data_IF_998928912350
#
_entry.id   IF_998928912350
#
_cell.length_a   1.000
_cell.length_b   1.000
_cell.length_c   1.000
_cell.angle_alpha   90.00
_cell.angle_beta   90.00
_cell.angle_gamma   90.00
#
_symmetry.space_group_name_H-M   'P 1'
#
loop_
_entity.id
_entity.type
_entity.pdbx_description
1 polymer ?
#
# COMPACT_ATOMS: atom_id res chain seq x y z
N UNK A 1 -33.68 1.97 -8.39
CA UNK A 1 -32.80 3.88 -8.29
C UNK A 1 -32.69 3.55 -6.95
N UNK A 2 -31.68 4.04 -6.37
CA UNK A 2 -30.96 4.20 -4.71
C UNK A 2 -31.61 4.84 -4.17
N UNK A 3 -31.73 4.68 -2.43
CA UNK A 3 -31.02 5.64 -1.54
C UNK A 3 -30.94 5.20 -0.10
N UNK A 4 -29.82 4.16 0.03
CA UNK A 4 -29.26 5.15 1.32
C UNK A 4 -29.31 5.34 2.36
N UNK A 5 -29.29 4.58 3.78
CA UNK A 5 -28.68 5.09 4.70
C UNK A 5 -29.16 3.51 5.94
N UNK A 6 -28.59 3.32 6.86
CA UNK A 6 -27.64 4.06 8.22
C UNK A 6 -26.75 3.09 8.41
N UNK A 7 -25.72 3.16 9.55
CA UNK A 7 -24.94 3.01 10.13
C UNK A 7 -24.27 1.88 10.55
N UNK A 8 -23.00 1.90 9.89
CA UNK A 8 -22.32 0.45 10.95
C UNK A 8 -21.13 1.20 11.71
N UNK A 9 -21.33 1.58 13.01
CA UNK A 9 -20.30 2.22 14.26
C UNK A 9 -19.13 0.75 14.27
N UNK A 10 -17.92 0.92 14.22
CA UNK A 10 -16.61 0.47 14.38
C UNK A 10 -16.70 -0.23 15.86
N UNK A 11 -16.50 -1.16 16.20
CA UNK A 11 -16.04 -1.62 17.51
C UNK A 11 -14.34 -2.16 17.57
N UNK A 12 -13.34 -1.42 18.34
CA UNK A 12 -12.51 -1.75 18.71
C UNK A 12 -11.85 -2.41 19.61
N UNK A 13 -10.90 -3.60 19.61
CA UNK A 13 -10.10 -3.72 20.35
C UNK A 13 -9.04 -3.42 20.71
N UNK A 14 -8.25 -2.42 21.33
CA UNK A 14 -7.01 -2.50 21.50
C UNK A 14 -6.32 -3.45 22.75
N UNK A 15 -5.18 -4.09 21.88
CA UNK A 15 -4.14 -4.89 22.47
C UNK A 15 -2.63 -4.40 21.58
N UNK A 16 -2.02 -4.11 22.72
CA UNK A 16 -0.63 -4.32 22.18
C UNK A 16 0.15 -3.48 23.44
N UNK A 17 0.96 -4.92 23.67
CA UNK A 17 1.77 -4.94 24.94
C UNK A 17 2.93 -4.07 24.67
N UNK A 18 3.29 -3.35 25.58
CA UNK A 18 4.56 -2.64 25.78
C UNK A 18 5.62 -4.01 26.58
N UNK A 19 6.49 -4.26 25.92
CA UNK A 19 8.31 -4.30 27.08
C UNK A 19 9.45 -4.53 25.95
N UNK A 20 9.95 -3.50 26.54
CA UNK A 20 11.84 -3.24 26.33
C UNK A 20 12.21 -3.64 27.06
N UNK A 21 13.46 -3.96 27.76
CA UNK A 21 14.50 -3.82 26.54
C UNK A 21 15.63 -4.93 26.04
N UNK A 22 16.68 -4.39 25.35
CA UNK A 22 17.78 -4.84 25.69
C UNK A 22 19.33 -4.93 25.98
N UNK A 23 19.74 -5.85 26.33
CA UNK A 23 21.58 -6.33 26.46
C UNK A 23 21.81 -6.34 27.94
N UNK A 24 22.12 -7.42 28.51
CA UNK A 24 23.88 -6.78 28.00
C UNK A 24 24.87 -9.30 27.92
N UNK A 25 26.06 -8.70 27.61
CA UNK A 25 26.93 -9.12 27.37
C UNK A 25 27.38 -10.59 27.41
N UNK A 26 27.63 -11.91 26.96
CA UNK A 26 28.39 -13.13 27.30
C UNK A 26 28.02 -14.31 27.97
N UNK A 27 28.43 -15.96 28.12
CA UNK A 27 29.70 -15.92 26.95
C UNK A 27 29.79 -17.38 26.49
N UNK A 28 30.76 -17.51 25.35
CA UNK A 28 30.80 -18.68 24.78
C UNK A 28 31.17 -19.70 25.37
N UNK A 29 30.43 -21.47 24.97
CA UNK A 29 30.78 -22.03 24.67
C UNK A 29 30.12 -23.04 23.18
N UNK A 30 31.04 -23.06 22.20
CA UNK A 30 31.17 -24.27 21.24
C UNK A 30 32.79 -24.47 20.75
N UNK A 31 32.88 -25.42 21.67
CA UNK A 31 33.22 -27.08 21.28
C UNK A 31 33.15 -27.27 19.81
N UNK A 32 34.17 -27.35 19.55
CA UNK A 32 34.95 -27.92 18.31
C UNK A 32 34.93 -29.86 18.43
N UNK A 33 34.22 -30.42 17.86
CA UNK A 33 34.14 -31.92 18.21
C UNK A 33 35.00 -32.39 16.69
N UNK A 34 35.63 -33.39 16.74
CA UNK A 34 36.01 -34.57 16.00
C UNK A 34 36.86 -34.78 14.84
N UNK A 35 38.38 -34.54 15.39
CA UNK A 35 39.31 -34.85 14.54
C UNK A 35 39.77 -36.28 14.89
N UNK A 36 39.11 -37.27 14.61
CA UNK A 36 39.55 -38.87 15.21
C UNK A 36 40.50 -38.73 14.34
N UNK A 37 42.48 -38.34 14.85
CA UNK A 37 43.35 -38.65 14.60
C UNK A 37 43.74 -40.55 14.76
N UNK A 38 43.14 -40.87 13.78
CA UNK A 38 44.16 -41.95 13.02
C UNK A 38 45.00 -42.67 14.26
N UNK A 39 44.70 -43.77 14.44
CA UNK A 39 45.22 -45.03 15.78
C UNK A 39 45.99 -45.87 14.57
N UNK A 40 46.88 -46.12 14.30
CA UNK A 40 47.92 -46.20 13.38
C UNK A 40 48.50 -47.57 14.44
N UNK A 41 47.83 -48.80 14.31
CA UNK A 41 48.20 -50.33 14.72
C UNK A 41 49.59 -50.98 13.70
N UNK A 42 50.22 -51.06 14.83
CA UNK A 42 51.16 -51.14 13.97
C UNK A 42 51.35 -53.07 13.93
N UNK A 43 51.87 -53.61 12.39
CA UNK A 43 51.89 -54.76 11.93
C UNK A 43 52.70 -55.78 13.05
N UNK A 44 52.55 -56.42 13.43
CA UNK A 44 53.08 -57.72 14.33
C UNK A 44 54.14 -58.27 13.61
N UNK A 45 55.51 -57.79 13.34
CA UNK A 45 56.43 -58.67 12.76
C UNK A 45 56.50 -60.08 13.31
N UNK A 46 55.98 -61.35 12.59
CA UNK A 46 56.63 -62.31 12.62
C UNK A 46 57.85 -62.78 12.81
N UNK A 47 58.83 -63.01 13.83
CA UNK A 47 60.32 -63.11 13.55
C UNK A 47 60.49 -64.64 12.95
N UNK A 48 60.80 -64.86 11.92
CA UNK A 48 61.30 -66.42 11.50
C UNK A 48 62.75 -66.76 11.93
N UNK A 49 62.98 -67.49 13.26
CA UNK A 49 64.15 -67.44 13.23
C UNK A 49 64.19 -69.23 13.52
N UNK A 50 64.61 -69.71 12.19
CA UNK A 50 65.12 -70.88 11.91
C UNK A 50 66.56 -71.56 13.09
N UNK A 51 65.62 -72.22 13.89
CA UNK A 51 67.05 -73.40 14.41
C UNK A 51 67.20 -74.69 14.73
N UNK A 52 67.58 -75.18 13.30
CA UNK A 52 68.44 -76.24 12.95
C UNK A 52 69.49 -75.85 13.65
N UNK A 53 69.62 -76.67 15.12
CA UNK A 53 70.62 -77.35 15.99
C UNK A 53 70.95 -78.52 16.00
N UNK A 54 71.22 -79.62 14.94
CA UNK A 54 71.44 -80.99 15.07
C UNK A 54 72.67 -81.39 15.70
N UNK A 55 71.78 -81.70 17.34
CA UNK A 55 72.50 -82.44 17.94
C UNK A 55 72.79 -84.10 18.20
N UNK A 56 73.30 -84.56 17.15
CA UNK A 56 74.02 -85.80 17.00
C UNK A 56 74.12 -86.14 18.31
N UNK A 57 72.81 -87.48 18.65
CA UNK A 57 72.90 -88.40 20.08
C UNK A 57 73.24 -89.32 19.66
N UNK A 58 74.71 -89.46 20.05
CA UNK A 58 75.45 -91.02 19.94
C UNK A 58 74.44 -91.91 21.31
N UNK A 59 74.19 -93.59 20.44
CA UNK A 59 73.22 -94.41 21.28
C UNK A 59 74.18 -94.76 22.34
N UNK A 60 73.55 -94.75 23.20
CA UNK A 60 73.81 -95.54 24.78
C UNK A 60 72.59 -95.83 25.08
N UNK A 61 72.04 -96.98 24.92
CA UNK A 61 71.99 -98.53 25.40
C UNK A 61 71.97 -98.33 26.65
N UNK A 62 70.63 -97.35 27.60
CA UNK A 62 69.87 -97.75 28.53
C UNK A 62 68.50 -97.69 28.61
N UNK A 63 67.73 -98.92 29.04
CA UNK A 63 66.14 -98.59 28.36
C UNK A 63 65.48 -98.40 30.02
N UNK A 64 65.53 -96.70 29.71
CA UNK A 64 64.73 -95.99 30.24
C UNK A 64 63.58 -95.28 29.60
N UNK A 65 62.92 -96.16 29.33
CA UNK A 65 61.41 -95.86 28.76
C UNK A 65 60.78 -96.68 30.30
N UNK A 66 59.99 -95.88 30.77
CA UNK A 66 58.62 -96.99 31.62
C UNK A 66 57.96 -97.43 30.30
N UNK A 67 57.83 -99.47 30.44
CA UNK A 67 57.21 -99.98 29.66
C UNK A 67 55.61 -99.19 29.71
N UNK A 68 55.47 -98.69 28.83
CA UNK A 68 54.15 -97.85 28.16
C UNK A 68 53.32 -99.19 28.77
N UNK A 69 52.70 -99.33 29.61
CA UNK A 69 51.65 -100.15 29.86
C UNK A 69 50.34 -99.95 28.78
N UNK A 70 49.79 -100.97 28.04
CA UNK A 70 49.05 -100.57 26.89
C UNK A 70 47.93 -100.18 27.31
N UNK A 71 47.57 -99.52 28.60
CA UNK A 71 46.75 -98.63 28.89
C UNK A 71 47.04 -97.02 29.04
N UNK A 72 48.34 -97.06 28.84
CA UNK A 72 48.97 -95.62 28.68
C UNK A 72 48.94 -94.70 27.89
N UNK A 73 49.63 -96.13 26.53
CA UNK A 73 49.52 -95.80 25.54
C UNK A 73 48.19 -95.56 24.85
N UNK A 74 47.30 -96.12 25.22
CA UNK A 74 46.01 -95.78 24.70
C UNK A 74 44.94 -94.08 25.18
N UNK A 75 45.70 -94.01 26.48
CA UNK A 75 45.55 -92.52 27.03
C UNK A 75 45.75 -91.42 26.49
N UNK A 76 47.09 -92.11 25.42
CA UNK A 76 47.50 -90.72 24.85
C UNK A 76 47.18 -90.55 23.24
N UNK A 77 46.92 -92.07 23.02
CA UNK A 77 45.94 -92.13 21.40
C UNK A 77 44.60 -91.31 21.77
N UNK A 78 43.87 -91.59 22.70
CA UNK A 78 42.42 -91.10 22.90
C UNK A 78 42.58 -89.72 23.31
N UNK A 79 43.67 -89.08 24.44
CA UNK A 79 43.85 -87.35 23.76
C UNK A 79 44.14 -86.99 22.96
N UNK A 80 45.34 -87.16 21.77
CA UNK A 80 45.29 -86.79 20.45
C UNK A 80 44.27 -87.29 19.36
N UNK A 81 43.71 -88.41 19.94
CA UNK A 81 42.32 -88.14 18.96
C UNK A 81 41.36 -87.54 19.08
N UNK A 82 40.58 -87.10 20.33
CA UNK A 82 39.72 -85.86 20.85
C UNK A 82 40.38 -84.60 20.56
N UNK A 83 41.60 -84.43 20.38
CA UNK A 83 42.38 -82.72 20.15
C UNK A 83 42.41 -82.71 18.49
N UNK A 84 42.34 -84.31 17.52
CA UNK A 84 42.18 -83.89 16.18
C UNK A 84 40.97 -83.92 16.16
N UNK A 85 39.98 -84.60 16.45
CA UNK A 85 38.86 -84.05 16.61
C UNK A 85 37.99 -82.70 17.55
N UNK A 86 38.80 -82.07 18.21
CA UNK A 86 38.79 -80.53 18.40
C UNK A 86 38.91 -79.59 17.44
N UNK A 87 40.32 -79.91 16.68
CA UNK A 87 41.07 -79.35 15.82
C UNK A 87 39.66 -79.11 14.30
N UNK A 88 39.70 -80.19 13.75
CA UNK A 88 38.48 -80.71 12.88
C UNK A 88 37.74 -79.64 13.07
N UNK A 89 36.94 -79.94 14.20
CA UNK A 89 35.64 -78.64 14.45
C UNK A 89 36.23 -77.07 14.43
N UNK A 90 37.14 -76.90 15.04
CA UNK A 90 37.63 -75.76 15.24
C UNK A 90 38.13 -75.47 13.32
N UNK A 91 38.49 -75.74 13.03
CA UNK A 91 39.00 -75.90 11.43
C UNK A 91 37.28 -75.82 10.31
N UNK A 92 36.33 -76.30 10.95
CA UNK A 92 35.18 -76.94 10.13
C UNK A 92 34.30 -75.05 10.26
N UNK A 93 34.65 -74.88 11.14
CA UNK A 93 33.98 -73.54 11.87
C UNK A 93 34.46 -72.29 11.74
N UNK A 94 35.68 -72.06 11.57
CA UNK A 94 36.76 -71.57 10.95
C UNK A 94 36.43 -71.02 9.80
N UNK A 95 36.40 -71.74 8.88
CA UNK A 95 35.77 -72.52 6.83
C UNK A 95 34.60 -71.38 7.09
N UNK A 96 33.23 -72.05 7.83
CA UNK A 96 32.02 -71.66 7.94
C UNK A 96 32.32 -70.34 8.42
N UNK A 97 32.40 -69.66 9.40
CA UNK A 97 32.32 -68.10 9.59
C UNK A 97 33.03 -67.56 8.19
N UNK A 98 34.35 -67.85 7.54
CA UNK A 98 35.05 -67.35 6.67
C UNK A 98 34.33 -67.46 5.47
N UNK A 99 33.18 -68.36 5.01
CA UNK A 99 32.54 -68.61 3.92
C UNK A 99 31.33 -67.75 4.15
N UNK A 100 30.85 -67.53 5.74
CA UNK A 100 29.58 -66.49 5.69
C UNK A 100 30.02 -64.95 5.87
N UNK A 101 31.49 -64.31 6.09
CA UNK A 101 31.93 -63.17 6.09
C UNK A 101 32.09 -63.17 4.45
N UNK A 102 32.40 -64.08 3.64
CA UNK A 102 32.60 -63.69 1.98
C UNK A 102 31.16 -63.54 1.38
N UNK A 103 30.72 -64.18 1.84
CA UNK A 103 28.91 -63.89 0.86
C UNK A 103 28.45 -62.56 1.90
N UNK A 104 28.34 -62.43 2.87
CA UNK A 104 28.15 -61.16 3.30
C UNK A 104 28.67 -59.76 2.78
N UNK A 105 30.34 -59.56 2.64
CA UNK A 105 30.61 -58.69 1.75
C UNK A 105 30.76 -58.63 0.29
N UNK A 106 30.50 -60.21 -0.21
CA UNK A 106 30.16 -60.06 -1.45
C UNK A 106 28.53 -59.67 -2.38
N UNK A 107 27.52 -59.84 -1.22
CA UNK A 107 26.12 -59.44 -1.32
C UNK A 107 26.31 -57.79 -0.85
N UNK A 108 27.10 -56.89 0.35
CA UNK A 108 27.48 -55.72 0.12
C UNK A 108 28.11 -55.06 -0.78
N UNK A 109 28.77 -56.06 -1.81
CA UNK A 109 29.46 -54.92 -3.57
C UNK A 109 28.63 -55.32 -4.52
N UNK A 110 27.52 -55.99 -4.19
CA UNK A 110 26.51 -55.81 -4.89
C UNK A 110 25.61 -54.53 -5.07
N UNK A 111 24.89 -54.25 -4.29
CA UNK A 111 24.32 -53.10 -3.60
C UNK A 111 25.32 -52.04 -3.78
N UNK A 112 26.83 -51.80 -4.49
CA UNK A 112 27.29 -50.30 -4.57
C UNK A 112 26.71 -50.03 -5.85
N UNK A 113 26.17 -50.51 -7.28
CA UNK A 113 25.41 -50.06 -7.89
C UNK A 113 23.99 -49.35 -7.42
N UNK A 114 23.38 -50.21 -6.74
CA UNK A 114 21.97 -49.51 -6.24
C UNK A 114 21.91 -48.18 -5.52
N UNK A 115 23.14 -48.24 -4.57
CA UNK A 115 23.25 -47.10 -3.42
C UNK A 115 23.90 -45.77 -4.39
N UNK A 116 24.69 -46.45 -6.14
CA UNK A 116 25.23 -45.27 -6.33
C UNK A 116 23.87 -44.58 -7.64
N UNK A 117 22.83 -45.35 -7.83
CA UNK A 117 22.00 -44.68 -8.43
C UNK A 117 20.97 -43.84 -7.28
N UNK A 118 21.02 -44.45 -5.84
CA UNK A 118 20.19 -43.40 -4.72
C UNK A 118 20.94 -42.08 -5.08
N UNK A 119 22.37 -42.01 -4.68
CA UNK A 119 23.16 -41.11 -4.69
C UNK A 119 22.80 -39.80 -6.14
N UNK A 120 23.16 -40.76 -6.56
CA UNK A 120 22.60 -39.82 -8.31
C UNK A 120 21.52 -39.08 -8.11
N UNK A 121 20.50 -39.88 -7.73
CA UNK A 121 18.74 -39.26 -7.26
C UNK A 121 18.32 -38.67 -7.20
N UNK A 122 19.77 -38.25 -5.45
CA UNK A 122 19.21 -37.62 -4.74
C UNK A 122 20.04 -36.17 -5.18
N UNK A 123 21.15 -36.00 -5.67
CA UNK A 123 22.19 -35.24 -6.03
C UNK A 123 21.36 -34.15 -6.90
N UNK A 124 20.73 -35.11 -8.22
CA UNK A 124 19.75 -34.70 -9.08
C UNK A 124 18.60 -33.72 -8.18
N UNK A 125 18.11 -34.45 -7.24
CA UNK A 125 16.82 -33.62 -6.32
C UNK A 125 17.07 -32.47 -5.76
N UNK A 126 18.74 -33.01 -4.72
CA UNK A 126 19.28 -31.31 -4.30
C UNK A 126 19.42 -30.43 -5.17
N UNK A 127 19.98 -30.44 -6.39
CA UNK A 127 20.16 -29.60 -7.42
C UNK A 127 19.32 -29.26 -8.16
N UNK A 128 18.09 -29.54 -8.18
CA UNK A 128 16.89 -28.80 -8.87
C UNK A 128 16.29 -28.06 -7.53
N UNK A 129 15.91 -28.65 -6.58
CA UNK A 129 15.30 -27.66 -5.18
C UNK A 129 16.31 -26.59 -5.06
N UNK A 130 17.60 -26.67 -5.26
CA UNK A 130 18.62 -25.19 -4.97
C UNK A 130 18.27 -24.50 -6.20
N UNK A 131 18.23 -25.31 -7.59
CA UNK A 131 17.11 -23.93 -8.56
C UNK A 131 16.55 -23.52 -8.67
N UNK A 132 15.56 -24.26 -7.55
CA UNK A 132 13.71 -23.62 -7.50
C UNK A 132 13.91 -22.61 -6.32
N UNK A 133 14.54 -22.42 -5.91
CA UNK A 133 14.77 -21.84 -4.44
C UNK A 133 15.47 -20.94 -4.51
N UNK A 134 17.17 -20.78 -5.46
CA UNK A 134 17.50 -19.29 -5.85
C UNK A 134 16.48 -18.46 -6.99
N UNK A 135 15.69 -19.56 -8.11
CA UNK A 135 14.63 -18.89 -8.52
C UNK A 135 13.57 -17.76 -7.73
N UNK A 136 13.37 -18.60 -6.97
CA UNK A 136 12.09 -17.86 -6.17
C UNK A 136 12.82 -16.52 -5.33
N UNK A 137 14.19 -16.71 -5.00
CA UNK A 137 14.38 -15.39 -4.29
C UNK A 137 14.56 -14.68 -5.28
N UNK A 138 15.32 -14.97 -6.53
CA UNK A 138 15.18 -13.62 -7.69
C UNK A 138 13.53 -12.88 -7.66
N UNK A 139 13.00 -13.99 -8.01
CA UNK A 139 11.50 -13.46 -7.72
C UNK A 139 10.55 -12.51 -6.53
N UNK A 140 11.16 -12.97 -5.83
CA UNK A 140 11.08 -12.16 -4.38
C UNK A 140 11.47 -10.98 -4.53
N UNK A 141 12.88 -10.85 -4.94
CA UNK A 141 13.46 -9.32 -5.12
C UNK A 141 12.71 -8.80 -5.67
N UNK A 142 12.81 -9.42 -7.23
CA UNK A 142 12.03 -8.55 -8.52
C UNK A 142 10.70 -8.11 -7.94
N UNK A 143 10.01 -9.01 -6.95
CA UNK A 143 8.38 -8.35 -6.70
C UNK A 143 8.37 -7.20 -5.59
N UNK A 144 10.04 -7.01 -4.50
CA UNK A 144 9.38 -6.50 -3.86
C UNK A 144 9.81 -5.28 -4.29
N UNK A 145 10.99 -5.00 -5.71
CA UNK A 145 10.97 -3.77 -6.37
C UNK A 145 9.91 -3.03 -6.93
N UNK A 146 8.95 -3.72 -7.68
CA UNK A 146 7.94 -3.52 -8.12
C UNK A 146 6.54 -2.95 -7.14
N UNK A 147 6.59 -3.51 -5.82
CA UNK A 147 5.85 -2.90 -4.80
C UNK A 147 6.79 -1.75 -4.66
N UNK A 148 7.56 -1.53 -4.19
CA UNK A 148 8.55 -0.42 -4.14
C UNK A 148 7.83 0.66 -4.84
N UNK A 149 8.35 0.47 -6.18
CA UNK A 149 8.37 1.59 -7.40
C UNK A 149 6.89 1.81 -7.60
N UNK A 150 5.83 0.94 -7.22
CA UNK A 150 4.56 1.16 -7.27
C UNK A 150 4.14 2.04 -6.06
N UNK A 151 4.16 1.94 -4.78
CA UNK A 151 4.51 2.29 -3.78
C UNK A 151 4.45 3.72 -3.84
N UNK A 152 5.73 4.38 -4.12
CA UNK A 152 6.36 5.54 -4.88
C UNK A 152 5.37 6.52 -6.01
N UNK A 153 4.92 5.67 -6.63
CA UNK A 153 4.11 6.23 -8.02
C UNK A 153 2.83 6.35 -7.28
N UNK A 154 2.20 5.58 -6.43
CA UNK A 154 0.59 5.56 -5.65
C UNK A 154 0.99 7.07 -4.65
N UNK A 155 1.96 7.22 -3.78
CA UNK A 155 2.19 8.10 -2.94
C UNK A 155 2.14 9.59 -3.80
N UNK A 156 3.01 9.66 -4.64
CA UNK A 156 3.53 11.42 -5.81
C UNK A 156 1.92 11.40 -6.19
N UNK A 157 1.00 10.41 -6.70
CA UNK A 157 0.11 10.59 -7.35
C UNK A 157 -1.04 11.13 -6.19
N UNK A 158 -1.16 10.51 -4.91
CA UNK A 158 -1.69 11.12 -4.00
C UNK A 158 -1.57 12.28 -3.36
N UNK A 159 -0.12 12.57 -3.52
CA UNK A 159 -0.16 14.39 -3.35
C UNK A 159 -0.32 15.00 -4.37
N UNK A 160 -0.25 14.90 -5.08
CA UNK A 160 -0.45 15.50 -6.26
C UNK A 160 -2.44 15.96 -6.56
N UNK A 161 -2.75 14.95 -6.02
CA UNK A 161 -4.26 14.98 -5.89
C UNK A 161 -4.75 15.29 -5.16
N UNK A 162 -4.03 15.76 -3.46
CA UNK A 162 -4.39 16.49 -2.73
C UNK A 162 -4.36 17.82 -3.18
N UNK A 163 -2.72 18.35 -3.66
CA UNK A 163 -2.88 19.73 -3.98
C UNK A 163 -3.83 20.48 -4.86
N UNK A 164 -4.00 19.15 -5.62
CA UNK A 164 -5.04 19.79 -6.93
C UNK A 164 -6.75 20.35 -6.22
N UNK A 165 -7.10 18.98 -5.28
CA UNK A 165 -8.56 19.22 -4.30
C UNK A 165 -8.45 20.12 -3.57
N UNK A 166 -7.15 21.03 -3.09
CA UNK A 166 -7.14 21.49 -1.85
C UNK A 166 -7.06 23.59 -2.77
N UNK A 167 -6.26 22.88 -3.92
CA UNK A 167 -6.91 24.07 -4.89
C UNK A 167 -8.13 24.73 -5.44
N UNK A 168 -8.55 23.52 -5.87
CA UNK A 168 -10.23 23.63 -6.11
C UNK A 168 -11.07 24.03 -5.35
N UNK A 169 -11.11 23.47 -3.67
CA UNK A 169 -11.66 24.01 -2.80
C UNK A 169 -11.54 25.61 -2.53
N UNK A 170 -10.21 26.15 -2.32
CA UNK A 170 -9.75 27.24 -2.43
C UNK A 170 -10.97 28.16 -3.98
N UNK A 171 -10.40 27.78 -4.85
CA UNK A 171 -11.02 28.33 -5.95
C UNK A 171 -12.61 28.18 -6.26
N UNK A 172 -13.12 27.20 -5.75
CA UNK A 172 -14.59 27.29 -5.05
C UNK A 172 -15.20 28.01 -4.20
N UNK A 173 -14.18 28.18 -3.18
CA UNK A 173 -15.05 29.40 -1.90
C UNK A 173 -14.33 30.63 -2.65
N UNK A 174 -13.68 31.45 -3.42
CA UNK A 174 -13.27 32.67 -3.98
C UNK A 174 -14.37 32.96 -4.89
N UNK A 175 -15.17 32.08 -5.62
CA UNK A 175 -15.94 32.06 -6.58
C UNK A 175 -17.53 32.18 -5.48
N UNK A 176 -17.50 31.25 -4.69
CA UNK A 176 -18.85 31.43 -3.98
C UNK A 176 -18.71 32.96 -3.18
N UNK A 177 -17.83 33.49 -2.81
CA UNK A 177 -17.95 35.15 -2.03
C UNK A 177 -17.82 35.72 -3.08
N UNK A 178 -17.59 35.48 -4.82
CA UNK A 178 -17.71 36.91 -5.37
C UNK A 178 -19.04 36.69 -5.56
N UNK A 179 -19.82 35.24 -5.66
CA UNK A 179 -21.71 35.35 -6.39
C UNK A 179 -22.33 35.84 -4.99
N UNK A 180 -21.77 36.01 -3.45
CA UNK A 180 -22.13 36.03 -2.50
C UNK A 180 -22.44 37.68 -2.53
N UNK A 181 -21.02 38.30 -3.31
CA UNK A 181 -20.72 40.04 -3.48
C UNK A 181 -22.10 40.29 -4.31
N UNK A 182 -22.08 39.89 -5.65
CA UNK A 182 -22.72 39.95 -6.79
C UNK A 182 -24.15 40.30 -6.36
N UNK A 183 -25.16 39.19 -6.02
CA UNK A 183 -25.93 39.23 -5.27
C UNK A 183 -26.22 39.97 -4.34
N UNK A 184 -25.26 40.37 -2.94
CA UNK A 184 -25.92 41.54 -2.37
C UNK A 184 -25.93 42.79 -3.45
N UNK A 185 -25.36 42.87 -4.28
CA UNK A 185 -24.80 44.29 -5.49
C UNK A 185 -26.47 44.23 -5.83
N UNK A 186 -27.09 43.01 -6.61
CA UNK A 186 -28.23 42.98 -7.15
C UNK A 186 -29.08 43.13 -6.30
N UNK A 187 -29.20 43.13 -5.26
CA UNK A 187 -30.38 43.29 -4.01
C UNK A 187 -30.23 45.15 -4.48
N UNK A 188 -29.24 45.22 -3.71
CA UNK A 188 -29.22 47.06 -3.35
C UNK A 188 -29.89 47.62 -4.86
N UNK A 189 -29.19 47.33 -5.75
CA UNK A 189 -29.47 48.24 -6.97
C UNK A 189 -30.80 47.85 -7.31
N UNK A 190 -31.56 46.32 -6.86
CA UNK A 190 -32.69 46.68 -7.55
C UNK A 190 -33.32 47.17 -6.36
N UNK A 191 -33.89 47.76 -5.30
CA UNK A 191 -34.02 48.17 -4.34
C UNK A 191 -33.78 49.86 -4.55
N UNK A 192 -32.38 50.16 -5.40
CA UNK A 192 -32.28 51.79 -5.67
C UNK A 192 -33.31 52.16 -6.95
N UNK A 193 -33.14 51.10 -8.19
CA UNK A 193 -34.26 51.48 -8.71
C UNK A 193 -35.54 51.11 -8.97
N UNK A 194 -36.20 50.44 -7.79
CA UNK A 194 -37.23 51.07 -7.33
C UNK A 194 -37.99 51.86 -6.40
N UNK A 195 -37.09 52.68 -5.80
CA UNK A 195 -36.82 53.76 -4.96
C UNK A 195 -37.27 54.61 -5.99
N UNK A 196 -36.57 55.16 -7.29
CA UNK A 196 -36.15 56.17 -8.04
C UNK A 196 -37.49 55.73 -9.24
N UNK A 197 -38.20 54.29 -9.27
CA UNK A 197 -39.59 54.17 -9.90
C UNK A 197 -40.73 55.29 -9.47
N UNK A 198 -40.16 54.76 -7.68
CA UNK A 198 -41.45 55.17 -7.11
C UNK A 198 -41.75 56.88 -7.28
N UNK A 199 -40.25 57.68 -6.75
CA UNK A 199 -39.77 58.92 -6.91
C UNK A 199 -40.30 60.07 -8.57
N UNK A 200 -40.04 58.89 -9.39
CA UNK A 200 -40.35 59.18 -11.01
C UNK A 200 -41.72 59.28 -11.01
N UNK A 201 -42.73 58.26 -10.28
CA UNK A 201 -44.42 58.22 -10.79
C UNK A 201 -44.77 59.46 -9.80
N UNK A 202 -44.20 60.08 -8.27
CA UNK A 202 -44.51 60.97 -7.78
C UNK A 202 -44.55 62.41 -8.53
N UNK A 203 -43.33 62.56 -9.34
CA UNK A 203 -43.12 63.43 -10.02
C UNK A 203 -43.79 63.44 -10.81
N UNK A 204 -44.53 62.66 -12.08
CA UNK A 204 -45.20 62.21 -12.90
C UNK A 204 -46.45 62.94 -12.87
N UNK A 205 -47.35 62.71 -11.72
CA UNK A 205 -48.24 62.75 -10.86
C UNK A 205 -48.48 64.20 -11.28
N UNK A 206 -47.66 64.75 -9.90
CA UNK A 206 -46.96 66.59 -9.79
C UNK A 206 -47.08 67.45 -11.13
N UNK A 207 -46.15 66.92 -12.27
CA UNK A 207 -46.53 67.19 -13.54
C UNK A 207 -47.88 67.00 -14.20
N UNK A 208 -48.57 65.84 -13.80
CA UNK A 208 -50.40 65.85 -15.01
C UNK A 208 -51.27 66.55 -13.70
N UNK A 209 -51.05 67.23 -12.36
CA UNK A 209 -51.66 67.80 -11.46
C UNK A 209 -51.67 69.46 -11.91
N UNK A 210 -50.07 69.81 -12.29
CA UNK A 210 -49.96 71.38 -12.73
C UNK A 210 -50.28 71.41 -13.94
N UNK A 211 -49.94 70.80 -14.95
CA UNK A 211 -50.51 71.08 -16.35
C UNK A 211 -51.95 71.55 -16.45
N UNK A 212 -53.26 70.95 -15.80
CA UNK A 212 -54.44 71.72 -16.32
C UNK A 212 -54.30 72.71 -15.36
N UNK A 213 -54.00 72.95 -13.98
CA UNK A 213 -53.72 74.19 -13.31
C UNK A 213 -52.82 75.41 -14.26
N UNK A 214 -52.05 75.06 -14.81
CA UNK A 214 -51.21 76.43 -15.56
C UNK A 214 -52.52 76.06 -16.55
N UNK A 215 -52.99 75.22 -17.43
CA UNK A 215 -53.61 75.57 -18.65
C UNK A 215 -55.61 76.64 -18.27
N UNK A 216 -55.74 76.21 -17.20
CA UNK A 216 -56.96 76.80 -16.16
C UNK A 216 -56.19 78.54 -16.01
N UNK A 217 -54.80 78.54 -15.78
CA UNK A 217 -54.54 79.84 -15.29
C UNK A 217 -54.96 80.80 -16.90
N UNK A 218 -54.23 80.13 -17.70
CA UNK A 218 -53.78 80.81 -19.57
C UNK A 218 -55.00 81.37 -19.30
N UNK A 219 -56.12 80.20 -19.88
CA UNK A 219 -57.43 80.55 -20.16
C UNK A 219 -58.43 81.80 -19.34
N UNK A 220 -57.97 82.09 -18.00
CA UNK A 220 -58.12 82.81 -16.77
C UNK A 220 -57.66 84.17 -17.48
N UNK A 221 -56.55 84.31 -17.85
CA UNK A 221 -55.15 85.37 -18.05
C UNK A 221 -56.43 86.06 -19.50
N UNK A 222 -56.42 84.83 -20.47
CA UNK A 222 -56.70 85.25 -21.66
C UNK A 222 -57.95 85.87 -21.42
N UNK A 223 -59.14 85.07 -21.13
CA UNK A 223 -60.54 85.99 -20.52
C UNK A 223 -60.26 87.40 -19.86
N UNK A 224 -59.14 87.33 -19.10
CA UNK A 224 -59.19 89.28 -18.33
C UNK A 224 -58.60 89.70 -19.61
N UNK A 225 -58.10 89.74 -20.72
CA UNK A 225 -57.17 90.58 -22.12
C UNK A 225 -58.38 90.74 -22.24
N UNK A 226 -58.92 90.04 -23.21
CA UNK A 226 -60.36 89.89 -23.58
C UNK A 226 -61.02 91.25 -23.32
N UNK A 227 -61.70 90.53 -22.05
CA UNK A 227 -62.21 91.66 -21.23
C UNK A 227 -61.97 93.08 -20.99
N UNK A 228 -60.90 93.46 -20.73
CA UNK A 228 -59.86 94.60 -20.32
C UNK A 228 -60.10 95.11 -21.77
N UNK A 229 -60.09 94.42 -23.18
CA UNK A 229 -60.23 94.91 -24.06
C UNK A 229 -61.14 95.46 -24.52
N UNK A 230 -62.33 94.95 -24.17
CA UNK A 230 -64.12 95.18 -24.61
C UNK A 230 -64.04 96.25 -23.83
N UNK A 231 -63.68 96.17 -22.75
CA UNK A 231 -63.87 97.80 -21.55
C UNK A 231 -63.40 98.74 -22.49
N UNK A 232 -62.17 98.86 -22.76
CA UNK A 232 -61.35 99.83 -23.66
C UNK A 232 -62.03 100.36 -24.90
N UNK A 233 -62.34 99.62 -25.76
CA UNK A 233 -63.47 99.83 -26.81
C UNK A 233 -64.82 100.43 -26.19
N UNK A 234 -65.24 99.49 -25.34
CA UNK A 234 -66.74 100.41 -24.68
C UNK A 234 -66.68 101.85 -24.88
N UNK A 235 -65.61 102.08 -24.05
CA UNK A 235 -65.34 103.33 -23.07
C UNK A 235 -65.50 104.14 -24.30
N UNK A 236 -64.26 103.81 -25.15
CA UNK A 236 -63.90 104.75 -25.98
C UNK A 236 -64.98 104.84 -27.13
N UNK A 237 -65.99 103.97 -27.43
CA UNK A 237 -67.61 104.26 -28.34
C UNK A 237 -68.01 104.79 -27.67
N UNK A 238 -68.15 104.96 -26.07
CA UNK A 238 -69.32 106.09 -25.74
C UNK A 238 -68.63 107.38 -25.78
N UNK A 239 -67.53 107.72 -25.54
CA UNK A 239 -66.79 108.62 -25.46
C UNK A 239 -67.27 109.63 -26.63
N UNK A 240 -66.66 108.62 -28.22
CA UNK A 240 -67.40 109.28 -29.66
C UNK A 240 -68.64 109.34 -29.72
N UNK A 241 -69.62 108.63 -29.22
CA UNK A 241 -71.36 108.54 -29.03
C UNK A 241 -71.76 109.77 -28.76
N UNK A 242 -70.91 110.44 -27.41
CA UNK A 242 -71.03 111.60 -26.58
C UNK A 242 -70.96 112.46 -27.33
N UNK A 243 -69.59 112.91 -27.73
CA UNK A 243 -68.59 113.82 -28.62
C UNK A 243 -69.57 114.07 -29.79
N UNK A 244 -70.45 113.16 -30.34
CA UNK A 244 -71.39 113.00 -31.84
C UNK A 244 -72.41 113.77 -30.63
N UNK A 245 -73.52 113.20 -29.79
CA UNK A 245 -74.52 114.16 -29.48
C UNK A 245 -74.21 115.35 -29.01
N UNK A 246 -73.05 115.75 -28.17
CA UNK A 246 -72.24 117.19 -27.98
C UNK A 246 -72.04 118.00 -29.04
N UNK A 247 -71.44 117.95 -30.94
CA UNK A 247 -71.10 118.43 -31.75
C UNK A 247 -72.74 118.45 -32.65
N UNK A 248 -73.83 117.76 -32.17
CA UNK A 248 -75.32 117.72 -32.96
C UNK A 248 -75.58 118.79 -32.20
N UNK A 249 -75.65 118.75 -31.14
CA UNK A 249 -76.63 119.64 -29.96
C UNK A 249 -75.84 120.68 -30.23
N UNK A 250 -74.76 121.47 -30.26
CA UNK A 250 -74.62 122.92 -30.86
C UNK A 250 -74.52 122.80 -32.20
N UNK A 251 -74.83 122.24 -33.31
CA UNK A 251 -74.90 122.61 -34.76
C UNK A 251 -76.20 122.67 -34.64
N UNK A 252 -77.73 122.03 -33.76
CA UNK A 252 -78.72 122.37 -33.49
C UNK A 252 -78.87 124.02 -32.66
N UNK A 253 -77.97 123.86 -32.10
CA UNK A 253 -78.13 125.09 -31.26
C UNK A 253 -77.72 126.58 -31.40
N UNK A 254 -76.45 126.48 -32.63
CA UNK A 254 -76.05 127.67 -33.79
C UNK A 254 -76.67 127.76 -35.15
N UNK A 255 -77.84 126.76 -35.02
CA UNK A 255 -78.81 126.83 -36.57
C UNK A 255 -80.12 127.43 -35.92
N UNK A 256 -80.37 127.41 -34.39
CA UNK A 256 -81.28 128.56 -34.09
C UNK A 256 -81.09 129.31 -33.39
N UNK A 257 -80.08 130.57 -33.07
CA UNK A 257 -79.85 131.77 -32.83
C UNK A 257 -79.78 132.40 -33.80
#
# INVERSE_FOLDING_TARGET
MSSYTDVNKSASPTVTAEEQPDEPDGPLPGSANDQEKKVRLSPAKMSSKNSTDLAEYVDKSHPFLPLISNTQRGQLEDRLNNQERTVAFLLEQAFRIKEDISACLQGALGFRKEESLARKLLESHIQTITSIVKKLSQNIEILEDQIRARDQAATGANFAAQEINLKHLQGVGDLRGRVARCDSSIVKLSGDIHFIRQEYRQIEKVIQEFMPALETLSKNLDMKVTENRWDSYFVHINNILWQFYLWFSDLILNRFS
#
